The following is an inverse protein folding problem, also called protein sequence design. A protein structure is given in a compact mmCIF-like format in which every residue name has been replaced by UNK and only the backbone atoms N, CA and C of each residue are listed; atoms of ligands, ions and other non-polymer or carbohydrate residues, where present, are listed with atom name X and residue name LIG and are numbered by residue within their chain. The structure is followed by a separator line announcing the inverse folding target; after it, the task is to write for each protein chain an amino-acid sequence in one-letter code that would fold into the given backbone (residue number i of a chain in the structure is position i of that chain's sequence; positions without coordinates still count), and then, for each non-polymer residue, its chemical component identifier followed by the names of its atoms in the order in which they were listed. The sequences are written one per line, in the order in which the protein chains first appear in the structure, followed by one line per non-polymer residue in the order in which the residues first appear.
data_IF_883467646911
#
_entry.id   IF_883467646911
#
_cell.length_a   1.000
_cell.length_b   1.000
_cell.length_c   1.000
_cell.angle_alpha   90.00
_cell.angle_beta   90.00
_cell.angle_gamma   90.00
#
_symmetry.space_group_name_H-M   'P 1'
#
loop_
_entity.id
_entity.type
_entity.pdbx_description
1 polymer ?
#
# COMPACT_ATOMS: atom_id res chain seq x y z
N UNK A 1 -4.40 26.56 12.14
CA UNK A 1 -2.65 26.74 11.60
C UNK A 1 -2.05 25.54 12.19
N UNK A 2 -1.78 24.40 11.18
CA UNK A 2 -0.97 23.31 11.29
C UNK A 2 0.62 23.53 11.96
N UNK A 3 0.50 23.68 13.42
CA UNK A 3 2.10 23.56 13.67
C UNK A 3 3.31 22.88 13.61
N UNK A 4 4.40 22.73 13.47
CA UNK A 4 5.59 21.82 13.37
C UNK A 4 5.72 20.88 13.94
N UNK A 5 5.29 21.49 15.09
CA UNK A 5 5.54 20.21 16.51
C UNK A 5 4.71 19.81 16.67
N UNK A 6 3.26 19.58 16.22
CA UNK A 6 2.65 18.40 15.70
C UNK A 6 2.68 17.65 14.94
N UNK A 7 3.19 18.20 13.85
CA UNK A 7 3.35 17.11 12.27
C UNK A 7 4.55 16.38 12.62
N UNK A 8 5.70 16.68 13.36
CA UNK A 8 6.60 16.12 13.91
C UNK A 8 6.39 14.89 14.87
N UNK A 9 5.04 15.04 15.50
CA UNK A 9 4.84 14.40 16.52
C UNK A 9 4.07 13.22 16.07
N UNK A 10 2.92 13.74 15.00
CA UNK A 10 2.01 12.73 14.03
C UNK A 10 3.08 12.26 13.64
N UNK A 11 4.11 12.40 12.91
CA UNK A 11 4.77 11.52 11.73
C UNK A 11 5.91 10.87 12.97
N UNK A 12 6.35 10.93 14.00
CA UNK A 12 7.21 10.31 15.09
C UNK A 12 6.26 9.10 15.50
N UNK A 13 5.30 9.51 15.97
CA UNK A 13 4.27 8.31 16.42
C UNK A 13 4.00 7.51 14.89
N UNK A 14 3.51 7.40 14.19
CA UNK A 14 3.36 6.77 13.04
C UNK A 14 4.81 5.56 12.68
N UNK A 15 5.58 6.60 13.04
CA UNK A 15 7.14 5.34 12.54
C UNK A 15 7.81 4.43 13.32
N UNK A 16 7.31 4.98 14.97
CA UNK A 16 7.63 4.26 16.17
C UNK A 16 6.30 3.38 16.46
N UNK A 17 5.53 3.41 16.02
CA UNK A 17 3.86 2.70 16.33
C UNK A 17 3.65 3.30 17.89
N UNK A 18 3.75 4.21 18.27
CA UNK A 18 3.18 5.11 19.11
C UNK A 18 1.22 5.37 18.91
N UNK A 19 0.66 4.34 19.03
CA UNK A 19 -0.93 4.68 19.02
C UNK A 19 -1.59 5.40 19.91
N UNK A 20 -1.23 5.69 20.94
CA UNK A 20 -1.81 6.53 21.81
C UNK A 20 -1.46 8.34 21.48
N UNK A 21 0.13 8.53 21.14
CA UNK A 21 0.67 9.50 21.04
C UNK A 21 -0.11 9.55 19.45
N UNK A 22 -0.34 9.11 18.49
CA UNK A 22 -0.64 9.23 17.30
C UNK A 22 -1.85 9.48 17.57
N UNK A 23 -3.17 8.78 18.37
CA UNK A 23 -4.49 9.36 18.73
C UNK A 23 -4.47 10.79 18.97
N UNK A 24 -3.58 11.54 20.07
CA UNK A 24 -3.79 12.39 20.77
C UNK A 24 -3.34 13.38 19.63
N UNK A 25 -2.71 13.52 19.30
CA UNK A 25 -2.04 13.90 18.03
C UNK A 25 -2.95 14.74 16.84
N UNK A 26 -3.74 13.65 16.50
CA UNK A 26 -4.95 13.62 15.84
C UNK A 26 -6.33 14.14 16.05
N UNK A 27 -6.26 13.96 17.68
CA UNK A 27 -7.41 14.38 18.40
C UNK A 27 -7.26 16.03 18.36
N UNK A 28 -6.05 16.15 18.52
CA UNK A 28 -5.18 17.88 18.67
C UNK A 28 -5.47 18.34 17.34
N UNK A 29 -5.18 17.56 16.42
CA UNK A 29 -5.45 18.44 14.93
C UNK A 29 -6.93 18.48 14.65
N UNK A 30 -8.07 17.60 15.25
CA UNK A 30 -9.28 17.81 14.44
C UNK A 30 -9.89 18.81 15.59
N UNK A 31 -9.44 19.06 16.98
CA UNK A 31 -9.71 20.25 17.63
C UNK A 31 -9.42 21.73 17.21
N UNK A 32 -8.62 21.73 16.36
CA UNK A 32 -7.77 22.90 16.12
C UNK A 32 -8.21 23.40 14.63
N UNK A 33 -7.92 22.58 14.09
CA UNK A 33 -8.59 22.35 12.57
C UNK A 33 -9.69 21.71 11.87
N UNK A 34 -10.58 22.45 11.02
CA UNK A 34 -11.46 21.89 10.20
C UNK A 34 -10.72 20.70 9.41
N UNK A 35 -11.48 19.58 10.07
CA UNK A 35 -10.61 17.68 9.04
C UNK A 35 -10.99 17.83 7.82
N UNK A 36 -11.73 18.84 7.42
CA UNK A 36 -11.73 18.66 5.65
C UNK A 36 -11.06 19.99 4.96
N UNK A 37 -10.16 20.11 5.47
CA UNK A 37 -9.24 21.63 5.01
C UNK A 37 -7.93 20.23 4.26
N UNK A 38 -7.82 21.13 3.00
CA UNK A 38 -6.68 20.28 2.28
C UNK A 38 -5.20 20.14 2.88
N UNK A 39 -4.33 21.14 3.72
CA UNK A 39 -3.47 21.01 4.30
C UNK A 39 -3.45 19.73 5.63
N UNK A 40 -4.50 19.66 6.16
CA UNK A 40 -5.08 18.20 6.96
C UNK A 40 -5.00 16.95 6.32
N UNK A 41 -5.16 17.51 5.01
CA UNK A 41 -6.19 15.78 4.67
C UNK A 41 -4.65 15.37 4.02
N UNK A 42 -3.69 16.36 3.46
CA UNK A 42 -2.16 16.23 3.04
C UNK A 42 -1.43 15.77 4.39
N UNK A 43 -1.11 16.21 5.36
CA UNK A 43 -0.72 15.35 6.69
C UNK A 43 -0.81 14.59 6.93
N UNK A 44 -2.69 13.96 7.03
CA UNK A 44 -2.71 12.70 7.74
C UNK A 44 -2.82 11.61 6.61
N UNK A 45 -2.38 11.91 5.15
CA UNK A 45 -2.03 11.18 4.26
C UNK A 45 -0.70 10.92 4.16
N UNK A 46 0.19 11.89 4.43
CA UNK A 46 1.74 11.62 4.84
C UNK A 46 2.10 10.88 6.08
N UNK A 47 1.45 11.53 7.38
CA UNK A 47 1.13 9.88 8.16
C UNK A 47 0.59 8.80 8.07
N UNK A 48 0.01 8.48 7.15
CA UNK A 48 -0.39 7.13 6.60
C UNK A 48 0.29 6.45 5.64
N UNK A 49 1.05 6.90 5.13
CA UNK A 49 2.21 6.80 3.98
C UNK A 49 3.28 6.07 5.30
N UNK A 50 3.70 7.16 6.39
CA UNK A 50 4.67 7.01 7.25
C UNK A 50 4.49 5.59 7.80
N UNK A 51 3.15 5.36 8.45
CA UNK A 51 2.32 4.36 9.19
C UNK A 51 2.64 3.01 8.06
N UNK A 52 2.22 2.98 6.59
CA UNK A 52 2.35 1.90 6.19
C UNK A 52 3.84 1.93 5.93
N UNK A 53 4.93 2.34 5.93
CA UNK A 53 6.17 1.99 5.54
C UNK A 53 6.89 1.17 6.53
N UNK A 54 6.08 1.31 7.71
CA UNK A 54 6.71 0.54 9.07
C UNK A 54 5.73 -0.70 9.50
N UNK A 55 4.50 -0.75 8.67
CA UNK A 55 3.68 -1.96 8.86
C UNK A 55 2.97 -2.00 10.92
N UNK A 56 2.46 -0.13 10.57
CA UNK A 56 1.95 -0.03 11.59
C UNK A 56 0.67 -0.12 11.16
N UNK A 57 0.15 -1.00 11.27
CA UNK A 57 -2.02 -1.82 11.11
C UNK A 57 -2.66 -0.91 11.74
N UNK A 58 -2.02 -0.56 13.05
CA UNK A 58 -3.38 -0.39 14.00
C UNK A 58 -3.41 1.41 14.06
N UNK A 59 -2.07 2.06 13.68
CA UNK A 59 -2.30 3.28 13.66
C UNK A 59 -2.75 3.63 11.96
N UNK A 60 -2.10 2.70 10.65
CA UNK A 60 -3.55 2.85 9.39
C UNK A 60 -4.80 2.68 9.79
N UNK A 61 -5.49 2.01 11.05
CA UNK A 61 -6.48 1.70 11.01
C UNK A 61 -6.91 3.00 12.11
N UNK A 62 -6.48 3.71 12.68
CA UNK A 62 -7.08 4.81 13.22
C UNK A 62 -7.27 6.09 12.45
N UNK A 63 -5.82 6.31 11.75
CA UNK A 63 -5.86 7.19 10.40
C UNK A 63 -7.25 7.04 9.21
N UNK A 64 -7.36 5.96 8.89
CA UNK A 64 -8.54 5.80 8.80
C UNK A 64 -10.01 5.86 9.08
N UNK A 65 -10.06 5.64 10.27
CA UNK A 65 -11.63 5.50 10.93
C UNK A 65 -10.98 6.26 12.06
N UNK A 66 -10.57 7.62 12.41
CA UNK A 66 -10.43 8.19 13.65
C UNK A 66 -11.99 7.85 15.07
N UNK A 67 -11.84 7.08 15.82
CA UNK A 67 -12.83 6.47 16.75
C UNK A 67 -13.65 7.88 16.81
N UNK A 68 -15.06 8.19 17.00
CA UNK A 68 -15.15 9.72 18.04
C UNK A 68 -14.82 9.15 19.23
N UNK A 69 -14.34 10.26 19.57
CA UNK A 69 -13.83 10.87 21.40
C UNK A 69 -15.59 10.48 21.83
N UNK A 70 -15.39 10.01 22.88
CA UNK A 70 -16.66 9.78 23.88
C UNK A 70 -17.18 10.84 24.75
N UNK A 71 -17.63 12.16 24.00
CA UNK A 71 -18.04 13.03 24.12
C UNK A 71 -18.80 14.03 22.88
N UNK A 72 -20.28 13.44 22.95
CA UNK A 72 -21.02 14.55 21.83
C UNK A 72 -21.73 13.61 20.76
N UNK A 73 -22.49 12.48 20.99
CA UNK A 73 -23.28 11.83 19.67
C UNK A 73 -23.99 13.33 18.82
N UNK A 74 -22.68 13.70 17.65
CA UNK A 74 -22.96 14.49 16.82
C UNK A 74 -22.37 14.97 15.56
N UNK A 75 -21.06 13.70 15.45
CA UNK A 75 -19.55 14.24 14.93
C UNK A 75 -19.69 13.34 13.65
N UNK A 76 -19.89 13.56 12.26
CA UNK A 76 -19.52 12.93 10.95
C UNK A 76 -17.87 12.05 11.37
N UNK A 77 -17.73 10.94 11.59
CA UNK A 77 -16.42 10.33 10.78
C UNK A 77 -16.19 10.74 9.55
N UNK A 78 -15.74 11.39 9.92
CA UNK A 78 -14.99 11.94 8.50
C UNK A 78 -14.13 10.91 7.58
N UNK A 79 -14.23 10.10 7.12
CA UNK A 79 -13.86 9.32 7.14
C UNK A 79 -12.57 9.93 5.72
N UNK A 80 -11.14 9.93 5.96
CA UNK A 80 -9.86 10.28 5.11
C UNK A 80 -10.91 10.53 3.44
N UNK A 81 -10.94 11.67 3.08
CA UNK A 81 -11.37 11.84 1.87
C UNK A 81 -11.07 10.87 0.90
N UNK A 82 -12.13 10.71 -0.06
CA UNK A 82 -11.72 9.86 -1.54
C UNK A 82 -10.89 10.84 -2.02
N UNK A 83 -9.72 11.96 -1.77
CA UNK A 83 -8.87 12.47 -2.40
C UNK A 83 -7.71 12.07 -1.72
N UNK A 84 -7.92 11.46 -0.63
CA UNK A 84 -6.43 10.78 0.18
C UNK A 84 -6.00 9.30 -0.79
N UNK A 85 -7.06 8.90 -1.47
CA UNK A 85 -7.22 7.79 -1.73
C UNK A 85 -6.19 7.88 -3.54
N UNK A 86 -6.12 9.51 -4.05
CA UNK A 86 -4.90 9.60 -5.13
C UNK A 86 -3.93 9.34 -4.80
N UNK A 87 -3.43 9.17 -3.48
CA UNK A 87 -2.11 9.16 -2.74
C UNK A 87 -1.64 7.56 -3.39
N UNK A 88 -1.31 7.69 -4.78
CA UNK A 88 -0.29 6.42 -5.29
C UNK A 88 0.86 6.16 -4.72
N UNK A 89 0.99 6.86 -3.93
CA UNK A 89 2.81 6.68 -3.20
C UNK A 89 2.36 5.72 -1.61
N UNK A 90 1.19 5.29 -1.61
CA UNK A 90 1.39 4.65 -0.45
C UNK A 90 1.28 2.96 -0.48
N UNK A 91 1.00 2.29 -1.50
CA UNK A 91 0.72 0.87 -1.85
C UNK A 91 2.28 1.14 -2.22
N UNK A 92 2.81 1.79 -3.12
CA UNK A 92 4.17 1.58 -3.59
C UNK A 92 5.25 1.69 -2.10
N UNK A 93 5.03 2.73 -2.04
CA UNK A 93 5.83 2.84 -0.04
C UNK A 93 5.88 1.66 0.31
N UNK A 94 5.05 0.91 0.42
CA UNK A 94 4.81 -0.53 1.23
C UNK A 94 5.63 -1.36 0.32
N UNK A 95 6.06 -1.92 -0.64
CA UNK A 95 6.73 -2.49 -1.43
C UNK A 95 7.86 -2.21 -1.07
N UNK A 96 8.83 -0.78 -1.29
CA UNK A 96 9.79 -0.06 -1.15
C UNK A 96 10.19 -0.27 0.22
N UNK A 97 9.20 -0.45 1.21
CA UNK A 97 9.85 -0.48 2.79
C UNK A 97 9.92 -2.16 2.73
N UNK A 98 9.51 -2.82 2.00
CA UNK A 98 9.40 -4.25 2.01
C UNK A 98 8.00 -4.69 3.13
N UNK A 99 7.39 -3.45 3.82
CA UNK A 99 6.14 -3.44 4.23
C UNK A 99 4.94 -4.31 4.10
N UNK A 100 5.05 -6.03 3.83
CA UNK A 100 3.77 -6.84 3.24
C UNK A 100 2.69 -6.93 4.17
N UNK A 101 2.83 -6.48 5.38
CA UNK A 101 1.34 -6.24 6.43
C UNK A 101 0.36 -5.15 6.06
N UNK A 102 1.85 -3.74 5.97
CA UNK A 102 0.55 -2.84 5.54
C UNK A 102 -0.27 -2.94 3.61
N UNK A 103 0.32 -3.84 3.19
CA UNK A 103 0.23 -3.85 1.55
C UNK A 103 -0.60 -5.01 1.63
N UNK A 104 -0.97 -6.05 2.58
CA UNK A 104 -1.98 -7.06 2.78
C UNK A 104 -3.17 -6.25 3.25
N UNK A 105 -2.73 -5.54 4.34
CA UNK A 105 -4.33 -4.51 4.82
C UNK A 105 -4.49 -3.71 3.65
N UNK A 106 -4.10 -3.30 2.83
CA UNK A 106 -4.16 -2.57 1.68
C UNK A 106 -5.05 -3.21 0.43
N UNK A 107 -4.50 -4.51 0.29
CA UNK A 107 -5.28 -5.12 -0.39
C UNK A 107 -6.96 -5.91 -0.55
N UNK A 108 -6.88 -5.79 0.95
CA UNK A 108 -7.60 -6.70 1.65
C UNK A 108 -9.03 -6.41 0.81
N UNK A 109 -10.13 -7.01 0.93
CA UNK A 109 -11.42 -6.88 0.50
C UNK A 109 -12.26 -6.11 2.17
N UNK A 110 -12.35 -5.03 1.72
CA UNK A 110 -13.02 -4.24 2.87
C UNK A 110 -14.46 -4.57 2.22
N UNK A 111 -14.96 -5.46 3.47
CA UNK A 111 -17.04 -5.48 3.54
C UNK A 111 -17.17 -3.78 3.10
N UNK A 112 -18.35 -3.71 1.85
CA UNK A 112 -19.01 -2.72 2.58
C UNK A 112 -19.67 -2.06 3.29
N UNK A 113 -19.52 -0.57 3.74
CA UNK A 113 -19.61 -0.16 2.89
C UNK A 113 -18.34 1.19 2.73
N UNK A 114 -17.42 0.09 2.81
CA UNK A 114 -15.77 0.54 3.06
C UNK A 114 -15.33 0.67 1.60
N UNK A 115 -15.06 2.29 0.78
CA UNK A 115 -14.07 1.84 -0.54
C UNK A 115 -12.80 0.72 -0.34
N UNK A 116 -12.65 0.08 -1.92
CA UNK A 116 -11.20 -0.52 -1.84
C UNK A 116 -10.09 0.60 -2.19
N UNK A 117 -9.13 0.71 -1.10
CA UNK A 117 -8.47 1.36 -0.79
C UNK A 117 -7.31 1.38 -1.97
N UNK A 118 -7.14 1.00 -2.86
CA UNK A 118 -6.21 0.02 -3.76
C UNK A 118 -7.33 -0.04 -4.99
N UNK A 119 -7.08 0.63 -6.32
CA UNK A 119 -7.57 1.14 -7.47
C UNK A 119 -6.40 0.04 -8.21
N UNK A 120 -7.01 -0.48 -9.48
CA UNK A 120 -6.40 -1.52 -9.87
C UNK A 120 -4.87 -0.90 -10.96
N UNK A 121 -4.95 0.39 -11.15
CA UNK A 121 -3.92 0.59 -11.84
C UNK A 121 -2.64 0.96 -10.39
N UNK A 122 -3.14 0.93 -9.06
CA UNK A 122 -1.78 1.00 -7.88
C UNK A 122 -1.54 -0.23 -7.74
N UNK A 123 -2.52 -1.23 -8.01
CA UNK A 123 -2.51 -2.64 -7.46
C UNK A 123 -0.88 -3.30 -8.85
N UNK A 124 -1.16 -2.62 -10.16
CA UNK A 124 -0.49 -2.60 -11.09
C UNK A 124 0.70 -2.02 -10.96
N UNK A 125 1.28 -0.78 -10.57
CA UNK A 125 2.60 -0.44 -9.66
C UNK A 125 3.03 -1.05 -8.73
N UNK A 126 2.41 -1.41 -7.91
CA UNK A 126 3.00 -2.07 -6.77
C UNK A 126 3.31 -3.90 -6.95
N UNK A 127 2.80 -4.33 -8.11
CA UNK A 127 3.10 -5.94 -9.00
C UNK A 127 4.36 -5.24 -9.68
N UNK A 128 4.53 -4.50 -10.58
CA UNK A 128 6.07 -3.87 -11.20
C UNK A 128 7.20 -3.43 -10.32
N UNK A 129 6.96 -3.16 -9.41
CA UNK A 129 7.93 -2.57 -8.28
C UNK A 129 8.30 -3.68 -7.84
N UNK A 130 7.51 -4.57 -7.09
CA UNK A 130 7.76 -5.56 -6.19
C UNK A 130 8.70 -7.02 -7.40
N UNK A 131 8.03 -6.79 -8.58
CA UNK A 131 9.16 -7.38 -9.71
C UNK A 131 10.57 -6.75 -10.12
N UNK A 132 10.64 -5.86 -10.04
CA UNK A 132 11.85 -4.79 -10.31
C UNK A 132 12.58 -5.12 -8.87
N UNK A 133 12.50 -5.35 -7.66
CA UNK A 133 13.38 -5.42 -6.57
C UNK A 133 13.41 -6.88 -6.78
N UNK A 134 12.46 -7.78 -6.60
CA UNK A 134 12.72 -9.08 -6.64
C UNK A 134 13.69 -9.98 -7.84
N UNK A 135 13.79 -8.90 -9.03
CA UNK A 135 14.80 -9.55 -9.76
C UNK A 135 16.08 -8.50 -9.85
N UNK A 136 16.11 -7.86 -8.52
CA UNK A 136 17.76 -7.27 -8.61
C UNK A 136 18.45 -7.57 -7.78
N UNK A 137 19.58 -8.93 -8.30
CA UNK A 137 20.76 -9.24 -7.88
C UNK A 137 21.81 -8.64 -7.06
N UNK A 138 21.58 -7.03 -7.14
CA UNK A 138 22.54 -6.79 -6.21
C UNK A 138 21.51 -5.72 -5.27
N UNK A 139 20.44 -5.96 -5.10
CA UNK A 139 19.87 -6.12 -3.79
C UNK A 139 20.18 -6.35 -2.20
N UNK A 140 20.05 -6.63 -0.87
CA UNK A 140 20.52 -6.91 -0.19
C UNK A 140 19.51 -7.71 0.34
N UNK A 141 18.48 -8.72 -0.36
CA UNK A 141 17.59 -9.48 -0.17
C UNK A 141 16.22 -9.60 -1.14
N UNK A 142 16.87 -9.83 -2.55
CA UNK A 142 15.51 -10.04 -3.54
C UNK A 142 14.56 -10.84 -2.88
N UNK A 143 15.15 -11.88 -2.36
CA UNK A 143 14.33 -12.83 -2.10
C UNK A 143 12.67 -12.44 -0.98
N UNK A 144 13.45 -11.49 -0.46
CA UNK A 144 12.06 -10.69 0.55
C UNK A 144 10.77 -10.18 -0.43
N UNK A 145 10.82 -9.88 -1.70
CA UNK A 145 9.69 -9.69 -2.19
C UNK A 145 8.57 -10.45 -2.77
N UNK A 146 9.28 -11.59 -2.67
CA UNK A 146 9.07 -13.21 -3.53
C UNK A 146 7.10 -13.15 -2.41
N UNK A 147 7.19 -13.42 -0.97
CA UNK A 147 5.64 -13.25 -0.03
C UNK A 147 5.05 -12.10 -0.75
N UNK A 148 5.30 -10.77 -1.18
CA UNK A 148 4.29 -9.89 -1.99
C UNK A 148 3.67 -10.01 -3.00
N UNK A 149 5.04 -10.35 -4.08
CA UNK A 149 4.53 -10.90 -5.26
C UNK A 149 3.30 -12.33 -5.31
N UNK A 150 3.87 -13.11 -4.35
CA UNK A 150 2.79 -14.03 -4.28
C UNK A 150 1.42 -13.82 -3.65
N UNK A 151 1.48 -12.77 -2.59
CA UNK A 151 -0.17 -12.54 -1.81
C UNK A 151 -0.44 -11.50 -3.07
N UNK A 152 -0.06 -10.74 -3.95
CA UNK A 152 -0.42 -9.78 -5.39
C UNK A 152 -1.22 -10.72 -6.27
N UNK A 153 -0.54 -12.32 -6.54
CA UNK A 153 -0.95 -13.22 -7.59
C UNK A 153 -2.43 -13.73 -7.10
N UNK A 154 -2.20 -13.84 -5.51
CA UNK A 154 -3.66 -14.98 -4.65
C UNK A 154 -4.89 -13.99 -4.92
N UNK A 155 -4.52 -12.74 -4.79
CA UNK A 155 -5.61 -11.92 -4.72
C UNK A 155 -5.86 -11.30 -6.24
N UNK A 156 -5.20 -11.09 -7.32
CA UNK A 156 -5.07 -10.68 -8.47
C UNK A 156 -4.66 -11.42 -9.42
N UNK A 157 -5.03 -12.95 -9.96
CA UNK A 157 -4.70 -13.85 -10.94
C UNK A 157 -4.09 -12.97 -11.99
N UNK A 158 -5.11 -12.23 -12.50
CA UNK A 158 -5.09 -11.26 -13.58
C UNK A 158 -3.52 -10.87 -14.20
N UNK A 159 -3.19 -10.30 -13.11
CA UNK A 159 -1.63 -10.17 -13.20
C UNK A 159 -0.82 -10.41 -13.83
N UNK A 160 -0.46 -11.64 -14.23
CA UNK A 160 0.27 -12.20 -14.90
C UNK A 160 -0.34 -12.54 -16.37
N UNK A 161 -1.76 -12.55 -16.36
CA UNK A 161 -2.25 -13.00 -17.90
C UNK A 161 -1.43 -11.83 -18.98
N UNK A 162 -1.43 -10.75 -19.10
CA UNK A 162 -0.85 -9.75 -20.28
C UNK A 162 0.87 -10.60 -20.70
N UNK A 163 1.34 -11.49 -19.57
CA UNK A 163 2.39 -12.41 -19.85
C UNK A 163 2.45 -13.60 -20.16
N UNK A 164 1.14 -14.36 -20.08
CA UNK A 164 0.54 -15.52 -20.46
C UNK A 164 0.39 -15.51 -21.90
N UNK A 165 -0.11 -14.69 -22.38
CA UNK A 165 -0.84 -14.35 -23.97
C UNK A 165 0.58 -13.70 -24.89
N UNK A 166 2.16 -13.51 -24.65
CA UNK A 166 2.48 -12.73 -25.05
C UNK A 166 2.54 -11.75 -25.70
N UNK A 167 1.59 -10.77 -25.05
CA UNK A 167 1.68 -9.33 -25.63
C UNK A 167 2.83 -8.06 -25.12
N UNK A 168 3.32 -8.83 -23.77
CA UNK A 168 4.01 -7.66 -23.27
C UNK A 168 5.33 -7.77 -24.30
N UNK A 169 5.48 -7.37 -25.37
CA UNK A 169 6.72 -7.19 -26.56
C UNK A 169 7.07 -5.39 -25.66
N UNK A 170 8.07 -5.00 -25.98
CA UNK A 170 8.53 -3.28 -26.46
C UNK A 170 7.68 -2.14 -25.35
N UNK A 171 8.37 -2.33 -24.20
CA UNK A 171 9.11 -0.74 -24.21
C UNK A 171 10.26 -0.83 -24.65
N UNK A 172 10.17 0.39 -25.24
CA UNK A 172 11.98 0.32 -26.02
C UNK A 172 13.18 1.34 -25.38
N UNK A 173 12.59 1.52 -24.22
CA UNK A 173 12.89 3.21 -23.63
C UNK A 173 13.95 2.95 -22.27
N UNK A 174 13.87 1.72 -22.00
CA UNK A 174 14.57 1.42 -20.39
C UNK A 174 16.02 0.51 -20.79
N UNK A 175 16.71 1.14 -20.81
CA UNK A 175 18.02 -0.08 -20.44
C UNK A 175 18.44 -0.61 -19.72
N UNK A 176 17.80 -1.58 -19.36
CA UNK A 176 17.63 -2.89 -18.41
C UNK A 176 18.71 -3.82 -18.93
N UNK A 177 19.83 -4.30 -17.92
CA UNK A 177 20.71 -5.05 -18.81
C UNK A 177 20.57 -6.38 -19.04
N UNK A 178 20.95 -6.74 -19.73
CA UNK A 178 20.32 -8.40 -20.69
C UNK A 178 20.42 -9.55 -19.44
N UNK A 179 21.38 -9.22 -18.11
CA UNK A 179 21.04 -10.32 -17.33
C UNK A 179 19.90 -9.99 -16.51
N UNK A 180 19.64 -8.83 -15.99
CA UNK A 180 18.08 -8.40 -15.03
C UNK A 180 17.22 -8.42 -15.86
N UNK A 181 16.98 -8.73 -17.10
CA UNK A 181 16.39 -9.03 -17.90
C UNK A 181 15.95 -10.60 -18.01
N UNK A 182 17.10 -11.10 -18.40
CA UNK A 182 16.81 -13.00 -18.15
C UNK A 182 16.14 -13.21 -16.72
N UNK A 183 16.59 -12.55 -15.73
CA UNK A 183 16.52 -12.69 -14.66
C UNK A 183 14.07 -12.43 -14.14
N UNK A 184 14.01 -11.09 -14.56
CA UNK A 184 12.64 -10.90 -14.44
C UNK A 184 12.02 -12.02 -15.33
N UNK A 185 12.08 -12.41 -16.35
CA UNK A 185 11.75 -13.74 -16.84
C UNK A 185 11.75 -15.24 -16.53
N UNK A 186 12.93 -15.52 -15.61
CA UNK A 186 13.24 -16.22 -14.71
C UNK A 186 12.02 -16.31 -13.43
N UNK A 187 12.25 -15.18 -12.72
CA UNK A 187 11.11 -15.15 -11.76
C UNK A 187 9.68 -14.78 -12.19
N UNK A 188 9.08 -14.38 -13.48
CA UNK A 188 8.01 -14.49 -13.89
C UNK A 188 7.73 -16.22 -14.25
N UNK A 189 8.78 -16.43 -14.59
CA UNK A 189 8.20 -18.06 -15.17
C UNK A 189 8.41 -19.12 -13.73
N UNK A 190 9.16 -18.51 -12.92
CA UNK A 190 9.11 -19.48 -11.67
C UNK A 190 7.09 -19.06 -11.20
N UNK A 191 6.77 -17.77 -10.88
CA UNK A 191 5.16 -17.28 -10.48
C UNK A 191 4.39 -17.93 -11.55
N UNK A 192 4.31 -17.89 -12.70
CA UNK A 192 3.66 -18.30 -13.52
C UNK A 192 3.72 -20.03 -13.59
N UNK A 193 4.92 -20.39 -13.13
CA UNK A 193 4.67 -22.03 -13.14
C UNK A 193 3.96 -22.47 -11.18
N UNK A 194 4.58 -21.75 -10.81
CA UNK A 194 3.48 -21.82 -9.19
C UNK A 194 1.65 -21.24 -9.57
N UNK A 195 1.38 -20.39 -10.19
CA UNK A 195 0.48 -19.95 -10.47
C UNK A 195 -0.69 -21.13 -11.19
N UNK A 196 -0.03 -21.34 -12.21
CA UNK A 196 -0.72 -22.79 -12.62
C UNK A 196 -0.75 -24.12 -11.97
N UNK A 197 0.22 -24.25 -11.64
CA UNK A 197 0.18 -25.72 -10.73
C UNK A 197 -0.68 -25.32 -9.41
N UNK A 198 -0.87 -24.41 -8.93
CA UNK A 198 -1.04 -23.87 -7.33
C UNK A 198 -3.20 -23.85 -7.88
N UNK A 199 -3.86 -24.70 -7.70
CA UNK A 199 -5.45 -24.80 -7.85
C UNK A 199 -5.94 -23.47 -7.18
N UNK A 200 -5.66 -23.20 -5.70
CA UNK A 200 -6.09 -22.33 -4.76
C UNK A 200 -5.32 -21.10 -5.23
N UNK A 201 -4.67 -20.61 -6.59
CA UNK A 201 -4.44 -19.18 -7.10
C UNK A 201 -5.33 -19.13 -8.04
N UNK A 202 -6.07 -20.21 -8.39
CA UNK A 202 -6.53 -20.29 -9.90
C UNK A 202 -8.09 -19.70 -9.07
N UNK A 203 -8.82 -18.71 -9.92
CA UNK A 203 -9.95 -18.03 -9.49
C UNK A 203 -11.17 -18.85 -9.82
N UNK A 204 -12.04 -19.32 -9.15
CA UNK A 204 -13.12 -20.00 -9.72
C UNK A 204 -13.77 -19.29 -10.83
N UNK A 205 -13.91 -19.87 -12.24
CA UNK A 205 -14.52 -19.23 -13.13
C UNK A 205 -16.19 -19.67 -13.10
N UNK A 206 -16.45 -19.03 -12.41
CA UNK A 206 -18.38 -19.12 -11.97
C UNK A 206 -19.30 -18.26 -13.23
#
# INVERSE_FOLDING_TARGET
MITPELEEKLVQACAEGDVELCRSSVVELQTRSKLSSEPVQELLGYAFSCAAAHNQIEIMELLLYPAPSTISASSSTVALSKDIHECLLYAVVCVEQNALQALEFLTKQQVQPIPELLVDTDVMRCFRCALEFGSDFHAQAPEAYRPMLMMLLYRYPMLLLPHVDGKHDHDPGASVSRNTRNHMESLRASLMYEYVTNPQLQIPTE
#
